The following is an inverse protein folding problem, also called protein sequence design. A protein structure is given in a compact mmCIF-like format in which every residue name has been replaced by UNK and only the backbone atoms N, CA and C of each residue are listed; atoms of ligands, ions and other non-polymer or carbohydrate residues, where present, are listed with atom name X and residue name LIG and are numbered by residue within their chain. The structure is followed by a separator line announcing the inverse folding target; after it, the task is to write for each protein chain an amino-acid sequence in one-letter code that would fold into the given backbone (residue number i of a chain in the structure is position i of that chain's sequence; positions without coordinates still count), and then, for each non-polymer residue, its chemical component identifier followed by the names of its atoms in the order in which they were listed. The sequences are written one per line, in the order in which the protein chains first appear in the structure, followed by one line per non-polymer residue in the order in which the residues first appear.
data_IF_191209686588
#
_entry.id   IF_191209686588
#
_cell.length_a   1.000
_cell.length_b   1.000
_cell.length_c   1.000
_cell.angle_alpha   90.00
_cell.angle_beta   90.00
_cell.angle_gamma   90.00
#
_symmetry.space_group_name_H-M   'P 1'
#
loop_
_entity.id
_entity.type
_entity.pdbx_description
1 polymer ?
#
# COMPACT_ATOMS: atom_id res chain seq x y z
N UNK A 1 7.50 -33.94 21.13
CA UNK A 1 8.63 -32.73 21.92
C UNK A 1 8.44 -31.46 20.79
N UNK A 2 7.80 -30.80 21.84
CA UNK A 2 7.78 -29.13 20.63
C UNK A 2 8.28 -29.08 19.80
N UNK A 3 7.42 -28.48 18.48
CA UNK A 3 7.84 -27.58 17.85
C UNK A 3 8.82 -26.80 18.16
N UNK A 4 10.10 -26.81 17.48
CA UNK A 4 11.33 -26.20 18.24
C UNK A 4 12.05 -25.63 17.15
N UNK A 5 11.32 -25.20 16.17
CA UNK A 5 11.85 -24.06 15.52
C UNK A 5 11.54 -23.67 13.88
N UNK A 6 10.48 -22.16 13.94
CA UNK A 6 10.88 -21.60 12.61
C UNK A 6 11.54 -21.12 12.28
N UNK A 7 12.80 -21.21 13.32
CA UNK A 7 14.28 -20.82 12.98
C UNK A 7 14.79 -21.85 12.10
N UNK A 8 14.91 -23.05 12.51
CA UNK A 8 15.14 -24.17 11.57
C UNK A 8 14.82 -24.51 9.99
N UNK A 9 13.23 -23.88 9.76
CA UNK A 9 12.63 -23.64 8.39
C UNK A 9 13.51 -22.14 8.63
N UNK A 10 13.56 -21.78 8.82
CA UNK A 10 14.41 -20.79 8.04
C UNK A 10 15.86 -20.94 8.14
N UNK A 11 16.50 -21.40 8.88
CA UNK A 11 18.44 -22.05 8.45
C UNK A 11 18.29 -23.61 7.88
N UNK A 12 17.51 -23.72 6.91
CA UNK A 12 17.64 -25.09 6.57
C UNK A 12 18.33 -24.41 4.95
N UNK A 13 19.45 -24.60 5.52
CA UNK A 13 20.09 -25.00 4.20
C UNK A 13 20.62 -24.02 3.53
N UNK A 14 19.53 -22.63 3.04
CA UNK A 14 19.46 -21.82 2.42
C UNK A 14 18.15 -21.17 0.94
N UNK A 15 17.35 -22.66 1.15
CA UNK A 15 16.19 -22.88 0.16
C UNK A 15 15.29 -21.76 1.50
N UNK A 16 15.14 -21.03 2.43
CA UNK A 16 14.43 -20.65 3.13
C UNK A 16 13.98 -19.17 2.19
N UNK A 17 15.91 -18.55 2.32
CA UNK A 17 15.26 -17.41 1.49
C UNK A 17 14.63 -17.40 0.31
N UNK A 18 14.47 -18.40 0.00
CA UNK A 18 14.16 -18.29 -1.94
C UNK A 18 12.45 -18.09 -1.79
N UNK A 19 12.05 -19.47 -0.89
CA UNK A 19 10.13 -19.36 -0.91
C UNK A 19 9.88 -18.17 -0.29
N UNK A 20 10.40 -17.54 1.44
CA UNK A 20 9.96 -16.40 1.72
C UNK A 20 10.67 -15.00 0.65
N UNK A 21 11.33 -15.53 -0.53
CA UNK A 21 11.75 -13.91 -1.00
C UNK A 21 10.60 -14.11 -2.05
N UNK A 22 9.89 -15.74 -2.78
CA UNK A 22 8.81 -15.46 -3.71
C UNK A 22 7.32 -15.29 -2.98
N UNK A 23 7.26 -15.48 -1.55
CA UNK A 23 6.34 -15.08 -0.96
C UNK A 23 6.16 -13.82 -0.53
N UNK A 24 7.31 -12.87 -0.57
CA UNK A 24 7.52 -11.64 -0.37
C UNK A 24 7.08 -10.74 -1.51
N UNK A 25 8.09 -11.24 -2.59
CA UNK A 25 7.59 -10.67 -4.34
C UNK A 25 6.21 -10.70 -4.47
N UNK A 26 5.39 -12.01 -4.34
CA UNK A 26 4.28 -11.80 -4.45
C UNK A 26 3.19 -10.89 -3.87
N UNK A 27 3.71 -10.78 -2.58
CA UNK A 27 3.05 -9.66 -1.43
C UNK A 27 3.35 -8.32 -1.98
N UNK A 28 4.55 -8.22 -2.67
CA UNK A 28 5.03 -6.78 -2.56
C UNK A 28 4.21 -6.52 -4.03
N UNK A 29 4.28 -6.85 -5.06
CA UNK A 29 3.40 -6.88 -6.17
C UNK A 29 1.99 -6.77 -6.11
N UNK A 30 0.70 -7.68 -5.10
CA UNK A 30 -0.27 -7.08 -4.31
C UNK A 30 -0.33 -6.07 -3.53
N UNK A 31 0.73 -5.24 -2.77
CA UNK A 31 1.03 -3.83 -2.44
C UNK A 31 1.04 -3.08 -3.07
N UNK A 32 2.05 -3.38 -4.15
CA UNK A 32 2.10 -2.08 -5.04
C UNK A 32 1.07 -1.53 -5.81
N UNK A 33 0.46 -2.50 -6.32
CA UNK A 33 -0.74 -2.13 -6.88
C UNK A 33 -2.02 -1.71 -6.80
N UNK A 34 -2.29 -1.80 -5.69
CA UNK A 34 -3.36 -0.94 -4.26
C UNK A 34 -2.88 0.40 -3.96
N UNK A 35 -1.52 0.40 -3.91
CA UNK A 35 -0.20 1.81 -3.25
C UNK A 35 -0.89 2.49 -4.22
N UNK A 36 -0.44 2.58 -5.33
CA UNK A 36 -0.55 2.85 -7.04
C UNK A 36 -1.60 3.28 -7.23
N UNK A 37 -2.61 2.59 -7.00
CA UNK A 37 -4.02 2.91 -7.29
C UNK A 37 -4.75 4.05 -6.12
N UNK A 38 -4.63 3.77 -4.74
CA UNK A 38 -4.43 4.98 -3.93
C UNK A 38 -4.11 6.31 -4.39
N UNK A 39 -2.83 5.85 -4.43
CA UNK A 39 -2.22 7.19 -4.66
C UNK A 39 -3.08 8.02 -6.00
N UNK A 40 -3.51 7.77 -7.02
CA UNK A 40 -4.06 8.12 -7.72
C UNK A 40 -5.14 8.94 -7.93
N UNK A 41 -5.97 8.02 -6.84
CA UNK A 41 -7.36 8.43 -6.34
C UNK A 41 -6.80 9.21 -5.34
N UNK A 42 -6.23 9.51 -4.58
CA UNK A 42 -5.78 10.58 -3.33
C UNK A 42 -5.40 11.94 -4.78
N UNK A 43 -5.10 11.97 -5.21
CA UNK A 43 -4.48 13.29 -6.45
C UNK A 43 -5.92 13.56 -7.12
N UNK A 44 -7.07 12.96 -7.74
CA UNK A 44 -8.07 13.12 -8.32
C UNK A 44 -8.88 13.60 -6.90
N UNK A 45 -9.39 13.50 -5.68
CA UNK A 45 -9.65 13.56 -4.47
C UNK A 45 -9.12 15.00 -3.73
N UNK A 46 -7.84 15.32 -4.08
CA UNK A 46 -6.96 17.10 -3.71
C UNK A 46 -7.53 17.97 -4.58
N UNK A 47 -7.63 17.36 -6.05
CA UNK A 47 -8.36 18.19 -7.16
C UNK A 47 -10.18 18.77 -7.28
N UNK A 48 -10.21 17.81 -7.15
CA UNK A 48 -11.62 18.01 -6.15
C UNK A 48 -12.31 18.98 -4.88
N UNK A 49 -11.16 19.19 -3.84
CA UNK A 49 -11.28 19.39 -2.91
C UNK A 49 -10.95 20.93 -2.84
N UNK A 50 -10.11 20.90 -3.99
CA UNK A 50 -9.76 22.90 -3.85
C UNK A 50 -10.58 23.26 -4.82
N UNK A 51 -11.42 23.16 -5.81
CA UNK A 51 -12.68 23.51 -6.93
C UNK A 51 -13.83 23.68 -5.39
N UNK A 52 -13.94 22.93 -4.27
CA UNK A 52 -14.89 23.18 -4.02
C UNK A 52 -14.66 24.17 -3.02
N UNK A 53 -13.67 24.05 -2.40
CA UNK A 53 -13.16 25.24 -1.68
C UNK A 53 -13.07 26.37 -2.22
N UNK A 54 -12.46 26.81 -3.90
CA UNK A 54 -12.61 27.85 -4.13
C UNK A 54 -14.21 28.31 -4.66
N UNK A 55 -15.34 27.27 -4.91
CA UNK A 55 -16.28 27.87 -5.44
C UNK A 55 -17.23 27.77 -3.94
N UNK A 56 -17.17 27.25 -2.76
CA UNK A 56 -17.61 28.05 -1.65
C UNK A 56 -16.62 29.43 -1.66
N UNK A 57 -16.03 29.82 -1.54
CA UNK A 57 -15.44 31.23 -1.35
C UNK A 57 -16.27 32.29 -2.05
N UNK A 58 -16.11 32.03 -3.58
CA UNK A 58 -17.10 32.80 -4.01
C UNK A 58 -18.66 32.81 -4.28
N UNK A 59 -19.22 31.71 -3.55
CA UNK A 59 -20.86 32.17 -3.33
C UNK A 59 -20.85 33.04 -2.32
N UNK A 60 -19.96 32.70 -1.15
CA UNK A 60 -19.87 33.51 0.07
C UNK A 60 -19.52 35.13 -0.36
N UNK A 61 -19.01 35.75 -1.11
CA UNK A 61 -18.56 36.77 -1.44
C UNK A 61 -19.71 37.55 -2.11
N UNK A 62 -20.85 36.56 -2.80
CA UNK A 62 -21.67 36.78 -3.70
C UNK A 62 -23.43 37.48 -2.79
N UNK A 63 -23.13 36.90 -0.78
CA UNK A 63 -24.19 37.17 -0.43
C UNK A 63 -23.82 38.47 0.43
#
# INVERSE_FOLDING_TARGET
MKWNSFSEFLAMGGHALYVWGSFGACLLLMIVEPILAKARRSNALTELKREIAARKENVNENF
#
